data_IF_981448523702
#
_entry.id   IF_981448523702
#
_cell.length_a   1.000
_cell.length_b   1.000
_cell.length_c   1.000
_cell.angle_alpha   90.00
_cell.angle_beta   90.00
_cell.angle_gamma   90.00
#
_symmetry.space_group_name_H-M   'P 1'
#
loop_
_entity.id
_entity.type
_entity.pdbx_description
1 polymer ?
#
# COMPACT_ATOMS: atom_id res chain seq x y z
N UNK A 1 -16.85 -5.96 -17.95
CA UNK A 1 -17.51 -5.54 -16.58
C UNK A 1 -16.35 -5.41 -15.98
N UNK A 2 -16.81 -4.11 -15.62
CA UNK A 2 -15.53 -3.18 -14.77
C UNK A 2 -15.04 -3.76 -13.14
N UNK A 3 -13.75 -4.05 -13.13
CA UNK A 3 -13.28 -4.53 -11.58
C UNK A 3 -13.45 -3.19 -10.88
N UNK A 4 -14.30 -3.66 -9.26
CA UNK A 4 -14.37 -2.53 -8.64
C UNK A 4 -13.17 -2.56 -7.89
N UNK A 5 -11.75 -1.95 -8.48
CA UNK A 5 -10.66 -1.50 -7.18
C UNK A 5 -9.31 -1.62 -8.76
N UNK A 6 -9.39 -1.51 -9.43
CA UNK A 6 -8.00 -1.25 -10.36
C UNK A 6 -7.93 0.09 -11.07
N UNK A 7 -8.07 1.17 -10.23
CA UNK A 7 -7.48 2.52 -10.71
C UNK A 7 -6.00 2.78 -11.42
N UNK A 8 -6.49 2.48 -13.12
CA UNK A 8 -5.83 2.72 -13.72
C UNK A 8 -4.99 4.28 -13.41
N UNK A 9 -4.01 4.62 -12.97
CA UNK A 9 -3.47 5.63 -13.05
C UNK A 9 -3.58 6.59 -13.85
N UNK A 10 -4.94 7.62 -14.06
CA UNK A 10 -4.82 8.76 -14.96
C UNK A 10 -3.57 9.63 -15.06
N UNK A 11 -3.00 9.69 -16.32
CA UNK A 11 -2.38 10.69 -16.41
C UNK A 11 -2.57 11.74 -16.61
N UNK A 12 -3.00 12.69 -15.56
CA UNK A 12 -3.49 13.93 -15.96
C UNK A 12 -2.88 15.36 -14.74
N UNK A 13 -2.45 14.50 -14.08
CA UNK A 13 -1.29 15.44 -12.91
C UNK A 13 -0.21 16.02 -13.22
N UNK A 14 0.15 17.34 -13.25
CA UNK A 14 1.78 17.91 -13.07
C UNK A 14 2.21 17.37 -12.26
N UNK A 15 2.39 16.51 -11.14
CA UNK A 15 2.93 15.58 -10.02
C UNK A 15 3.29 14.63 -10.80
N UNK A 16 3.01 13.88 -12.21
CA UNK A 16 3.44 13.00 -12.26
C UNK A 16 5.65 12.81 -12.96
N UNK A 17 5.22 14.71 -12.94
CA UNK A 17 6.82 15.02 -13.75
C UNK A 17 8.09 14.82 -12.70
N UNK A 18 7.63 15.12 -11.91
CA UNK A 18 8.79 15.08 -10.74
C UNK A 18 9.44 14.04 -10.34
N UNK A 19 10.90 13.94 -10.19
CA UNK A 19 11.58 12.12 -10.35
C UNK A 19 10.99 11.67 -8.63
N UNK A 20 10.99 10.80 -9.20
CA UNK A 20 9.94 9.75 -7.87
C UNK A 20 11.46 9.58 -6.42
N UNK A 21 12.45 10.14 -7.06
CA UNK A 21 13.35 10.22 -6.06
C UNK A 21 13.24 11.79 -5.17
N UNK A 22 12.93 12.75 -5.81
CA UNK A 22 13.02 13.62 -4.88
C UNK A 22 11.39 13.36 -4.33
N UNK A 23 10.38 12.61 -4.73
CA UNK A 23 9.07 12.72 -4.00
C UNK A 23 9.67 11.45 -2.78
N UNK A 24 10.16 10.45 -2.69
CA UNK A 24 10.50 9.99 -1.54
C UNK A 24 11.57 10.60 -0.83
N UNK A 25 12.71 11.49 -1.18
CA UNK A 25 13.32 12.28 -0.48
C UNK A 25 12.37 12.98 0.02
N UNK A 26 11.26 13.58 -0.05
CA UNK A 26 10.90 14.68 -0.01
C UNK A 26 10.13 14.06 1.69
N UNK A 27 9.16 12.72 0.89
CA UNK A 27 8.23 12.12 2.10
C UNK A 27 9.64 11.20 3.47
N UNK A 28 10.23 11.20 2.92
CA UNK A 28 11.49 10.55 4.15
C UNK A 28 11.97 11.81 4.92
N UNK A 29 12.05 12.80 4.41
CA UNK A 29 12.44 14.20 5.09
C UNK A 29 11.40 14.76 6.01
N UNK A 30 10.22 14.79 5.56
CA UNK A 30 8.93 14.62 6.47
C UNK A 30 8.75 13.53 7.63
N UNK A 31 8.90 12.30 6.96
CA UNK A 31 8.84 11.11 8.18
C UNK A 31 9.87 10.96 9.10
N UNK A 32 10.96 11.64 8.72
CA UNK A 32 12.21 11.52 9.68
C UNK A 32 12.04 13.03 10.91
N UNK A 33 11.82 13.99 10.06
CA UNK A 33 11.40 15.18 10.87
C UNK A 33 10.30 14.83 11.69
N UNK A 34 9.16 14.34 11.47
CA UNK A 34 8.01 14.09 12.51
C UNK A 34 8.57 13.16 13.57
N UNK A 35 9.19 12.03 12.96
CA UNK A 35 9.83 10.89 13.78
C UNK A 35 10.55 11.60 15.18
N UNK A 36 11.98 12.38 14.19
CA UNK A 36 13.22 12.93 15.12
C UNK A 36 12.65 13.71 16.26
N UNK A 37 11.71 14.85 16.27
CA UNK A 37 11.20 15.92 16.67
C UNK A 37 11.03 15.24 18.02
N UNK A 38 11.96 15.53 19.43
CA UNK A 38 11.43 15.17 20.70
C UNK A 38 10.86 15.96 21.62
N UNK A 39 10.57 17.45 21.19
CA UNK A 39 10.04 18.48 22.07
C UNK A 39 9.72 19.30 21.27
N UNK A 40 7.42 19.41 21.71
CA UNK A 40 6.46 20.60 21.51
C UNK A 40 7.05 21.97 20.94
N UNK A 41 7.40 21.53 19.53
CA UNK A 41 7.28 22.95 19.01
C UNK A 41 5.57 22.99 17.93
N UNK A 42 4.55 23.23 18.32
CA UNK A 42 3.18 23.80 17.41
C UNK A 42 4.28 24.37 15.88
N UNK A 43 5.18 24.87 16.20
CA UNK A 43 5.67 25.77 14.91
C UNK A 43 6.06 24.59 13.78
N UNK A 44 6.54 23.35 13.91
CA UNK A 44 6.43 22.42 13.18
C UNK A 44 5.51 22.04 12.48
N UNK A 45 4.39 22.05 13.17
CA UNK A 45 3.13 20.96 12.47
C UNK A 45 2.77 22.15 11.33
N UNK A 46 2.64 23.43 11.35
CA UNK A 46 1.95 24.54 10.62
C UNK A 46 2.74 24.04 9.30
N UNK A 47 3.71 24.66 9.06
CA UNK A 47 4.74 23.87 7.82
C UNK A 47 4.47 22.89 6.92
N UNK A 48 4.42 21.37 7.84
CA UNK A 48 4.43 20.66 7.37
C UNK A 48 2.85 20.07 6.92
N UNK A 49 1.95 20.65 7.43
CA UNK A 49 0.68 20.41 7.11
C UNK A 49 0.22 21.30 6.14
N UNK A 50 0.87 22.72 5.88
CA UNK A 50 1.52 23.49 4.30
C UNK A 50 1.95 22.77 3.62
N UNK A 51 3.05 21.66 3.38
CA UNK A 51 3.43 21.18 2.62
C UNK A 51 2.53 19.95 2.34
N UNK A 52 1.82 19.16 3.07
CA UNK A 52 0.94 17.83 3.34
C UNK A 52 -0.40 18.78 2.26
N UNK A 53 -0.88 20.22 2.37
CA UNK A 53 -1.92 20.82 1.70
C UNK A 53 -1.75 21.14 0.64
N UNK A 54 -0.52 21.68 0.18
CA UNK A 54 -0.54 21.52 -0.67
C UNK A 54 0.07 20.74 -1.64
N UNK A 55 0.48 19.61 -1.39
CA UNK A 55 0.62 18.31 -2.16
C UNK A 55 -0.38 17.69 -2.21
N UNK A 56 -1.67 17.76 -1.19
CA UNK A 56 -3.32 17.36 -0.94
C UNK A 56 -3.76 18.24 -2.46
N UNK A 57 -3.54 19.57 -2.41
CA UNK A 57 -4.08 20.36 -3.61
C UNK A 57 -3.57 20.04 -4.84
N UNK A 58 -2.49 19.78 -4.82
CA UNK A 58 -1.89 19.02 -6.39
C UNK A 58 -2.14 17.88 -6.78
N UNK A 59 -2.27 16.88 -5.90
CA UNK A 59 -2.93 15.72 -5.84
C UNK A 59 -4.22 15.17 -6.32
N UNK A 60 -5.15 16.06 -5.77
CA UNK A 60 -6.51 15.92 -6.48
C UNK A 60 -7.18 14.50 -5.72
N UNK A 61 -6.53 14.18 -4.69
CA UNK A 61 -6.92 13.03 -3.84
C UNK A 61 -8.50 13.21 -3.27
N UNK A 62 -9.21 12.44 -3.86
CA UNK A 62 -10.45 12.56 -3.28
C UNK A 62 -10.43 12.60 -1.70
N UNK A 63 -11.35 13.30 -0.55
CA UNK A 63 -11.28 13.42 0.61
C UNK A 63 -11.45 12.23 1.23
N UNK A 64 -12.75 11.72 0.77
CA UNK A 64 -13.06 10.52 1.06
C UNK A 64 -12.78 8.78 0.79
N UNK A 65 -11.74 9.32 0.40
CA UNK A 65 -10.75 7.98 0.07
C UNK A 65 -9.93 8.27 1.53
N UNK A 66 -9.26 9.00 1.66
CA UNK A 66 -8.72 9.49 2.81
C UNK A 66 -9.03 9.41 4.30
N UNK A 67 -10.13 9.82 4.37
CA UNK A 67 -11.10 9.85 5.32
C UNK A 67 -11.43 8.12 5.52
N UNK A 68 -11.65 7.43 4.32
CA UNK A 68 -12.17 5.94 4.56
C UNK A 68 -11.01 5.33 5.20
N UNK A 69 -9.90 5.65 4.41
CA UNK A 69 -8.85 4.82 5.04
C UNK A 69 -8.61 5.26 6.62
N UNK A 70 -8.65 6.32 7.02
CA UNK A 70 -8.90 6.98 8.35
C UNK A 70 -9.96 6.11 9.41
N UNK A 71 -10.82 6.49 8.83
CA UNK A 71 -12.24 5.38 9.22
C UNK A 71 -11.46 4.21 9.92
N UNK A 72 -11.55 3.12 8.55
CA UNK A 72 -10.86 2.42 8.92
C UNK A 72 -9.98 1.81 9.56
N UNK A 73 -8.81 2.73 9.98
CA UNK A 73 -7.75 2.92 11.07
C UNK A 73 -8.54 3.45 12.20
N UNK A 74 -9.47 3.80 12.51
CA UNK A 74 -9.73 4.43 13.58
C UNK A 74 -9.72 3.55 15.05
N UNK A 75 -10.18 2.35 14.77
CA UNK A 75 -9.38 1.21 15.78
C UNK A 75 -7.84 1.74 16.56
N UNK A 76 -7.50 1.76 15.69
CA UNK A 76 -5.60 1.61 16.09
C UNK A 76 -5.76 3.21 16.49
N UNK A 77 -6.16 4.28 16.09
CA UNK A 77 -5.84 5.63 16.75
C UNK A 77 -6.74 5.67 17.78
N UNK A 78 -7.87 5.32 18.30
CA UNK A 78 -8.33 5.35 19.44
C UNK A 78 -7.92 4.00 20.39
N UNK A 79 -7.17 3.17 19.93
CA UNK A 79 -5.86 2.33 20.72
C UNK A 79 -5.05 2.97 20.77
N UNK A 80 -4.15 3.56 20.52
CA UNK A 80 -3.19 5.14 20.76
C UNK A 80 -3.91 6.10 21.67
N UNK A 81 -5.23 6.25 21.30
CA UNK A 81 -5.54 7.38 22.58
C UNK A 81 -5.84 6.63 23.97
N UNK A 82 -6.28 5.23 24.00
CA UNK A 82 -6.61 4.52 25.33
C UNK A 82 -5.44 4.38 25.98
N UNK A 83 -4.25 3.84 25.07
CA UNK A 83 -2.94 3.68 25.66
C UNK A 83 -2.11 4.84 26.38
N UNK A 84 -2.40 6.04 25.61
CA UNK A 84 -1.98 7.37 26.25
C UNK A 84 -2.73 8.01 27.24
N UNK A 85 -4.02 7.79 27.43
CA UNK A 85 -4.92 8.28 28.53
C UNK A 85 -4.28 7.11 30.06
N UNK A 86 -4.16 6.18 29.73
CA UNK A 86 -3.73 5.17 31.15
C UNK A 86 -2.23 5.08 31.61
N UNK A 87 -1.09 5.91 30.92
CA UNK A 87 0.52 6.01 30.73
C UNK A 87 0.21 6.63 31.60
N UNK A 88 0.76 6.58 33.34
CA UNK A 88 1.39 7.53 34.57
C UNK A 88 2.25 8.63 33.96
N UNK A 89 2.52 10.02 34.24
CA UNK A 89 2.40 11.26 33.89
C UNK A 89 4.09 11.24 33.82
N UNK A 90 4.83 11.16 32.38
CA UNK A 90 6.25 11.73 32.29
C UNK A 90 6.16 11.20 30.76
N UNK A 91 5.33 11.22 29.97
CA UNK A 91 5.30 10.79 28.18
C UNK A 91 4.62 12.19 27.27
N UNK A 92 4.96 12.06 26.30
CA UNK A 92 4.44 13.24 25.44
C UNK A 92 3.11 12.81 25.53
N UNK A 93 2.04 14.01 25.57
CA UNK A 93 0.23 13.98 25.18
C UNK A 93 -0.18 13.07 24.65
N UNK A 94 -1.27 12.74 24.49
CA UNK A 94 -1.43 11.68 23.51
C UNK A 94 -2.24 12.35 22.14
N UNK A 95 -2.61 13.34 21.93
CA UNK A 95 -2.68 14.68 20.71
C UNK A 95 -1.44 14.37 20.02
N UNK A 96 -0.32 14.85 20.67
CA UNK A 96 0.96 14.40 19.91
C UNK A 96 1.39 13.05 19.34
N UNK A 97 0.64 12.11 19.77
CA UNK A 97 0.91 10.91 18.62
C UNK A 97 -0.43 10.33 18.08
N UNK A 98 -1.39 11.50 18.25
CA UNK A 98 -2.02 11.18 17.26
C UNK A 98 -1.75 12.23 16.04
N UNK A 99 -1.01 13.34 16.59
CA UNK A 99 -1.07 13.98 15.46
C UNK A 99 0.21 13.00 14.54
N UNK A 100 1.42 12.80 14.75
CA UNK A 100 2.35 11.96 14.57
C UNK A 100 1.70 10.79 13.76
N UNK A 101 1.02 10.19 13.75
CA UNK A 101 0.21 8.89 13.68
C UNK A 101 -0.52 9.42 12.20
N UNK A 102 -1.39 10.35 12.33
CA UNK A 102 -2.43 10.54 11.17
C UNK A 102 -1.00 11.59 10.21
N UNK A 103 -0.46 12.53 10.40
CA UNK A 103 0.86 13.07 9.66
C UNK A 103 1.24 11.81 8.83
N UNK A 104 2.17 10.65 9.34
CA UNK A 104 2.98 9.70 8.73
C UNK A 104 1.86 9.01 7.79
N UNK A 105 0.70 8.79 8.35
CA UNK A 105 -0.55 7.98 7.51
C UNK A 105 -1.04 8.90 6.36
N UNK A 106 -1.10 10.42 6.39
CA UNK A 106 -1.22 11.17 5.14
C UNK A 106 0.08 11.28 4.42
N UNK A 107 1.28 11.08 4.64
CA UNK A 107 2.57 11.08 4.15
C UNK A 107 2.70 9.79 3.26
N UNK A 108 2.37 9.07 4.17
CA UNK A 108 2.69 7.38 3.35
C UNK A 108 1.23 7.02 2.36
N UNK A 109 0.17 7.42 2.40
CA UNK A 109 -1.05 7.27 1.09
C UNK A 109 -0.46 7.87 0.35
N UNK A 110 -0.37 9.07 0.85
CA UNK A 110 -0.03 10.10 -0.38
C UNK A 110 1.20 9.50 -1.48
N UNK A 111 2.56 9.04 -1.11
CA UNK A 111 3.44 8.32 -1.82
C UNK A 111 2.77 7.55 -2.41
N UNK A 112 2.38 6.25 -1.46
CA UNK A 112 1.50 4.89 -2.33
C UNK A 112 1.12 5.31 -3.36
N UNK A 113 0.02 6.66 -3.57
CA UNK A 113 -0.84 6.83 -4.59
C UNK A 113 -0.24 7.42 -5.83
N UNK A 114 0.89 8.56 -5.53
CA UNK A 114 1.30 9.27 -6.01
C UNK A 114 3.05 8.40 -7.01
N UNK A 115 3.21 7.12 -6.41
CA UNK A 115 4.52 6.76 -6.59
C UNK A 115 3.88 5.27 -7.62
N UNK A 116 3.90 4.97 -9.08
CA UNK A 116 3.65 4.07 -9.28
C UNK A 116 4.81 2.67 -9.17
N UNK A 117 4.73 1.28 -8.55
CA UNK A 117 5.54 0.47 -8.32
C UNK A 117 6.66 -0.04 -8.57
N UNK A 118 6.44 0.57 -10.40
CA UNK A 118 7.53 0.45 -11.02
C UNK A 118 8.52 1.53 -10.78
N UNK A 119 8.46 2.82 -10.35
CA UNK A 119 9.28 4.07 -10.16
C UNK A 119 9.95 3.26 -8.79
N UNK A 120 9.59 2.85 -7.82
CA UNK A 120 9.91 1.96 -6.55
C UNK A 120 11.32 1.17 -6.53
N UNK A 121 10.95 -0.18 -7.84
CA UNK A 121 12.00 -0.97 -8.40
C UNK A 121 12.95 -0.28 -8.86
N UNK A 122 12.38 1.04 -9.75
CA UNK A 122 13.92 2.09 -10.13
C UNK A 122 14.88 2.24 -8.98
N UNK A 123 14.06 3.04 -8.17
CA UNK A 123 14.46 3.41 -6.96
C UNK A 123 15.52 2.17 -6.12
N UNK A 124 15.23 1.34 -5.80
CA UNK A 124 15.16 0.22 -4.96
C UNK A 124 16.32 -0.19 -5.82
N UNK A 125 16.89 -0.24 -7.16
CA UNK A 125 18.25 -0.52 -8.39
C UNK A 125 19.26 0.78 -7.76
N UNK A 126 18.43 2.01 -7.52
CA UNK A 126 19.91 3.27 -7.28
C UNK A 126 20.18 2.75 -6.29
N UNK A 127 19.88 2.48 -5.62
CA UNK A 127 19.71 1.86 -3.73
C UNK A 127 20.68 0.97 -3.80
N UNK A 128 21.48 0.07 -4.59
CA UNK A 128 22.15 -1.21 -5.04
C UNK A 128 21.35 -1.96 -4.11
N UNK A 129 20.33 -2.23 -4.37
CA UNK A 129 19.69 -3.06 -3.83
C UNK A 129 19.86 -4.14 -5.06
N UNK A 130 20.32 -5.60 -4.51
CA UNK A 130 20.58 -7.08 -5.64
C UNK A 130 20.07 -7.15 -6.74
N UNK A 131 20.19 -7.50 -7.84
CA UNK A 131 19.19 -7.61 -8.86
C UNK A 131 18.37 -8.87 -8.94
N UNK A 132 18.73 -9.67 -8.21
CA UNK A 132 17.46 -10.72 -7.65
C UNK A 132 16.70 -10.70 -7.11
N UNK A 133 16.32 -9.20 -6.15
CA UNK A 133 15.43 -9.01 -5.39
C UNK A 133 14.67 -8.06 -5.98
N UNK A 134 15.14 -7.33 -6.95
CA UNK A 134 14.55 -6.10 -7.75
C UNK A 134 13.77 -7.11 -8.81
N UNK A 135 14.50 -8.07 -9.38
CA UNK A 135 14.09 -8.73 -10.42
C UNK A 135 12.58 -9.71 -9.61
N UNK A 136 12.70 -10.60 -8.24
CA UNK A 136 11.48 -11.20 -8.06
C UNK A 136 10.32 -10.42 -7.80
N UNK A 137 10.79 -9.08 -6.92
CA UNK A 137 9.61 -8.26 -6.83
C UNK A 137 9.07 -7.85 -7.80
N UNK A 138 9.69 -7.20 -9.07
CA UNK A 138 8.60 -7.43 -10.41
C UNK A 138 8.22 -8.36 -11.02
N UNK A 139 8.56 -9.50 -10.77
CA UNK A 139 7.95 -10.73 -11.27
C UNK A 139 6.85 -10.86 -10.18
N UNK A 140 6.46 -10.98 -8.69
CA UNK A 140 5.61 -10.96 -8.11
C UNK A 140 4.79 -9.67 -8.45
N UNK A 141 5.37 -8.72 -8.52
CA UNK A 141 3.71 -7.80 -9.10
C UNK A 141 3.18 -7.84 -10.24
N UNK A 142 4.08 -8.14 -11.21
CA UNK A 142 3.23 -8.51 -12.88
C UNK A 142 2.39 -9.59 -12.49
N UNK A 143 2.58 -11.05 -11.69
CA UNK A 143 1.88 -11.91 -11.38
C UNK A 143 0.62 -11.65 -10.86
N UNK A 144 0.96 -10.89 -9.60
CA UNK A 144 -0.19 -10.86 -8.95
C UNK A 144 -2.06 -10.29 -9.47
N UNK A 145 -1.41 -9.58 -10.80
CA UNK A 145 -2.80 -9.15 -10.94
C UNK A 145 -3.56 -10.32 -11.93
N UNK A 146 -2.47 -11.56 -12.83
CA UNK A 146 -3.04 -12.60 -13.28
C UNK A 146 -3.46 -13.56 -12.11
N UNK A 147 -3.00 -13.55 -11.00
CA UNK A 147 -3.84 -14.26 -10.14
C UNK A 147 -4.68 -13.85 -9.30
N UNK A 148 -5.14 -12.42 -9.46
CA UNK A 148 -5.70 -11.59 -8.67
C UNK A 148 -7.32 -12.12 -10.34
N UNK A 149 -6.69 -12.22 -11.07
CA UNK A 149 -8.05 -12.33 -12.30
C UNK A 149 -8.55 -13.95 -11.99
N UNK A 150 -7.26 -14.63 -12.07
CA UNK A 150 -8.39 -16.04 -12.18
C UNK A 150 -8.78 -16.34 -10.32
N UNK A 151 -8.24 -15.85 -9.65
CA UNK A 151 -9.16 -16.21 -8.41
C UNK A 151 -10.79 -15.18 -8.61
N UNK A 152 -10.60 -14.14 -9.39
CA UNK A 152 -12.05 -14.06 -9.42
C UNK A 152 -12.96 -14.84 -10.52
N UNK A 153 -12.30 -15.11 -11.68
CA UNK A 153 -12.88 -16.55 -12.82
C UNK A 153 -13.29 -17.29 -11.82
N UNK A 154 -12.76 -18.08 -10.65
CA UNK A 154 -12.97 -19.01 -9.75
C UNK A 154 -13.84 -18.77 -9.17
N UNK A 155 -14.10 -17.80 -8.28
CA UNK A 155 -15.19 -17.43 -7.69
C UNK A 155 -16.66 -16.86 -8.47
N UNK A 156 -16.61 -16.61 -9.42
CA UNK A 156 -17.61 -16.56 -10.29
C UNK A 156 -17.96 -18.05 -11.14
N UNK A 157 -17.27 -18.72 -11.25
CA UNK A 157 -17.44 -20.07 -12.28
C UNK A 157 -18.40 -20.77 -11.03
N UNK A 158 -17.58 -20.74 -9.74
CA UNK A 158 -18.31 -20.71 -8.54
C UNK A 158 -19.56 -20.61 -7.93
N UNK A 159 -20.33 -19.43 -8.02
CA UNK A 159 -20.89 -18.20 -7.76
C UNK A 159 -22.62 -18.92 -8.90
N UNK A 160 -21.85 -19.16 -10.02
CA UNK A 160 -23.06 -19.69 -11.10
C UNK A 160 -23.39 -21.36 -10.97
N UNK A 161 -22.65 -21.93 -9.82
CA UNK A 161 -23.09 -23.51 -9.71
C UNK A 161 -23.46 -23.61 -8.06
N UNK A 162 -23.41 -22.73 -7.66
CA UNK A 162 -23.75 -22.67 -5.70
C UNK A 162 -25.17 -21.99 -6.02
N UNK A 163 -26.16 -22.05 -6.18
CA UNK A 163 -27.70 -21.30 -6.34
C UNK A 163 -28.38 -20.90 -4.56
N UNK A 164 -27.30 -21.66 -3.74
CA UNK A 164 -28.08 -21.57 -2.73
C UNK A 164 -26.70 -21.05 -1.69
N UNK A 165 -26.45 -20.00 -0.78
CA UNK A 165 -25.57 -19.19 0.22
C UNK A 165 -25.65 -20.11 1.28
N UNK A 166 -24.24 -21.07 1.45
CA UNK A 166 -23.98 -21.96 2.72
C UNK A 166 -23.42 -21.28 3.37
N UNK A 167 -24.50 -20.45 4.40
CA UNK A 167 -23.27 -20.12 5.32
C UNK A 167 -22.33 -20.13 6.40
N UNK A 168 -22.68 -21.74 6.74
CA UNK A 168 -21.59 -22.16 7.56
C UNK A 168 -20.73 -22.76 7.28
N UNK A 169 -20.30 -22.93 5.79
CA UNK A 169 -19.15 -23.40 5.26
C UNK A 169 -18.12 -22.37 4.75
N UNK A 170 -18.51 -20.86 4.40
CA UNK A 170 -18.17 -19.89 4.09
C UNK A 170 -16.44 -19.77 4.04
N UNK A 171 -16.43 -20.66 4.83
CA UNK A 171 -14.25 -20.88 4.86
C UNK A 171 -13.54 -21.70 4.47
N UNK A 172 -14.69 -22.87 4.61
CA UNK A 172 -13.90 -24.09 3.57
C UNK A 172 -14.00 -23.94 2.35
N UNK A 173 -14.97 -22.78 1.87
CA UNK A 173 -15.02 -22.73 0.77
C UNK A 173 -14.33 -21.54 0.18
N UNK A 174 -13.98 -20.47 1.09
CA UNK A 174 -12.88 -19.97 0.61
C UNK A 174 -11.91 -20.55 0.33
N UNK A 175 -10.84 -21.64 1.25
CA UNK A 175 -10.01 -22.37 1.47
C UNK A 175 -9.54 -23.24 0.36
N UNK A 176 -10.61 -23.58 -0.35
CA UNK A 176 -11.19 -24.68 -1.64
C UNK A 176 -10.15 -24.07 -2.60
N UNK A 177 -10.87 -22.78 -2.77
CA UNK A 177 -10.25 -21.70 -4.01
C UNK A 177 -8.73 -21.22 -3.95
N UNK A 178 -8.63 -20.37 -2.70
CA UNK A 178 -7.24 -20.20 -2.28
C UNK A 178 -6.42 -21.74 -2.65
N UNK A 179 -7.27 -22.86 -2.32
CA UNK A 179 -5.99 -24.00 -2.68
C UNK A 179 -5.85 -24.64 -4.22
N UNK A 180 -6.78 -24.42 -5.08
CA UNK A 180 -6.64 -24.44 -5.97
C UNK A 180 -5.63 -23.30 -6.94
N UNK A 181 -5.85 -21.93 -6.65
CA UNK A 181 -5.39 -21.11 -6.75
C UNK A 181 -3.68 -21.36 -6.63
N UNK A 182 -2.86 -22.15 -5.50
CA UNK A 182 -1.72 -22.29 -5.10
C UNK A 182 -1.15 -23.35 -5.78
N UNK A 183 -1.76 -24.47 -6.06
CA UNK A 183 -1.35 -25.35 -7.04
C UNK A 183 -1.08 -25.08 -8.28
N UNK A 184 -2.05 -23.88 -9.11
CA UNK A 184 -1.99 -23.33 -10.24
C UNK A 184 -1.05 -22.60 -10.44
N UNK A 185 -0.59 -21.95 -9.11
CA UNK A 185 0.37 -20.71 -9.00
C UNK A 185 1.81 -21.58 -9.36
N UNK A 186 2.04 -22.51 -8.60
CA UNK A 186 3.20 -23.74 -8.39
C UNK A 186 3.56 -24.38 -9.46
N UNK A 187 2.17 -24.74 -9.77
CA UNK A 187 2.53 -25.41 -11.52
C UNK A 187 3.12 -23.90 -12.54
N UNK A 188 2.30 -23.42 -12.54
CA UNK A 188 2.88 -21.73 -13.61
C UNK A 188 4.11 -21.44 -12.82
N UNK A 189 4.78 -21.36 -11.88
CA UNK A 189 6.26 -21.25 -11.31
C UNK A 189 7.07 -21.83 -11.87
N UNK A 190 7.13 -23.30 -11.62
CA UNK A 190 7.81 -24.09 -12.89
C UNK A 190 7.77 -24.05 -14.27
N UNK A 191 7.00 -23.83 -14.43
CA UNK A 191 6.89 -23.49 -16.36
C UNK A 191 7.95 -22.40 -16.69
N UNK A 192 7.53 -21.03 -16.14
CA UNK A 192 8.30 -19.99 -15.88
C UNK A 192 9.84 -19.95 -15.49
N UNK A 193 9.93 -20.87 -14.65
CA UNK A 193 11.59 -21.57 -14.28
C UNK A 193 12.43 -21.72 -15.47
N UNK A 194 11.44 -23.20 -16.20
CA UNK A 194 12.43 -23.65 -17.11
C UNK A 194 12.39 -22.91 -18.61
N UNK A 195 11.44 -21.54 -18.99
CA UNK A 195 11.34 -21.04 -19.52
C UNK A 195 12.62 -20.06 -19.62
N UNK A 196 12.94 -19.38 -18.20
CA UNK A 196 13.75 -18.54 -17.30
C UNK A 196 15.17 -19.26 -18.26
N UNK A 197 15.27 -20.92 -17.78
CA UNK A 197 16.37 -21.66 -17.74
C UNK A 197 16.64 -21.46 -19.30
N UNK A 198 15.86 -21.61 -20.36
CA UNK A 198 16.30 -21.62 -21.82
C UNK A 198 16.19 -20.30 -22.20
N UNK A 199 16.40 -18.99 -21.34
CA UNK A 199 16.55 -17.96 -21.76
C UNK A 199 17.54 -17.72 -21.39
N UNK A 200 18.87 -18.47 -21.20
CA UNK A 200 19.78 -18.11 -20.74
C UNK A 200 20.15 -17.44 -19.14
N UNK A 201 19.11 -17.77 -18.40
CA UNK A 201 19.22 -17.36 -16.83
C UNK A 201 19.96 -17.83 -16.01
N UNK A 202 21.04 -17.90 -15.42
CA UNK A 202 22.09 -19.05 -14.73
C UNK A 202 22.10 -18.32 -13.02
#
# INVERSE_FOLDING_TARGET
MRLPGHIHPRPVSGVYRWPAEAKLAGAMLILLGTVVQPRLTLFWFGPVWLVLAWAWWKSRLPLGFVLGRLLWLSPFVLGVLVTGMWRPTGGPPWWVLAGKAVTSLVTVILLANTTPFGEMLRLARRLRVPVLLVSTLALMHRYLFVLLEEMERMRRARASRTFRPVRRRVWEIQASVVGHLFVRALARAGRIYQAMLARGWS
#
